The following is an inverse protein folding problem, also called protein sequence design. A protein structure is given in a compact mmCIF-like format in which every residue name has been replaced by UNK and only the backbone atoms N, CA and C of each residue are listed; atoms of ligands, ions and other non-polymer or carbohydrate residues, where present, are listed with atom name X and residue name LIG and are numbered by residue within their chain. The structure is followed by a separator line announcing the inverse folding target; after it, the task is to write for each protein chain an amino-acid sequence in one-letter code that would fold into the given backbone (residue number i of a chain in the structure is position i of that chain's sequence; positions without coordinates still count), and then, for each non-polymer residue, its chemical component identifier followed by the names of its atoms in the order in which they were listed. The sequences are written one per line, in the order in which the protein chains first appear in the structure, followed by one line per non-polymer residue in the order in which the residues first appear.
data_IF_064296754567
#
_entry.id   IF_064296754567
#
_cell.length_a   1.000
_cell.length_b   1.000
_cell.length_c   1.000
_cell.angle_alpha   90.00
_cell.angle_beta   90.00
_cell.angle_gamma   90.00
#
_symmetry.space_group_name_H-M   'P 1'
#
loop_
_entity.id
_entity.type
_entity.pdbx_description
1 polymer ?
#
# COMPACT_ATOMS: atom_id res chain seq x y z
N UNK A 1 -28.55 -48.49 15.20
CA UNK A 1 -27.59 -47.55 14.16
C UNK A 1 -26.27 -47.86 14.75
N UNK A 2 -25.35 -47.81 13.39
CA UNK A 2 -23.80 -48.07 13.50
C UNK A 2 -23.34 -46.50 13.88
N UNK A 3 -22.67 -46.30 14.34
CA UNK A 3 -21.33 -45.38 14.59
C UNK A 3 -20.54 -44.94 13.20
N UNK A 4 -20.71 -44.08 12.59
CA UNK A 4 -19.44 -44.02 12.08
C UNK A 4 -17.89 -44.20 12.41
N UNK A 5 -16.89 -44.44 11.55
CA UNK A 5 -15.99 -44.78 12.19
C UNK A 5 -15.15 -43.00 12.42
N UNK A 6 -13.82 -42.93 13.37
CA UNK A 6 -13.23 -41.94 13.30
C UNK A 6 -12.73 -40.81 11.87
N UNK A 7 -12.24 -41.79 11.54
CA UNK A 7 -11.67 -41.53 10.01
C UNK A 7 -12.80 -40.46 8.90
N UNK A 8 -13.90 -41.25 8.59
CA UNK A 8 -15.37 -40.80 8.42
C UNK A 8 -15.88 -39.50 8.70
N UNK A 9 -15.98 -39.43 10.07
CA UNK A 9 -16.10 -38.14 10.89
C UNK A 9 -15.33 -37.11 10.59
N UNK A 10 -14.00 -37.38 10.80
CA UNK A 10 -12.92 -36.14 10.30
C UNK A 10 -12.95 -35.77 9.20
N UNK A 11 -12.74 -36.91 7.84
CA UNK A 11 -13.06 -36.41 6.49
C UNK A 11 -14.44 -35.59 6.31
N UNK A 12 -15.41 -36.14 7.09
CA UNK A 12 -17.07 -35.17 6.54
C UNK A 12 -16.62 -33.50 7.61
N UNK A 13 -16.12 -33.41 8.62
CA UNK A 13 -15.62 -32.04 9.17
C UNK A 13 -14.40 -31.80 8.50
N UNK A 14 -13.53 -31.82 7.39
CA UNK A 14 -12.48 -31.26 6.59
C UNK A 14 -13.44 -30.98 5.36
N UNK A 15 -14.13 -31.64 5.22
CA UNK A 15 -15.50 -30.57 3.95
C UNK A 15 -15.69 -29.70 3.93
N UNK A 16 -16.26 -29.38 5.70
CA UNK A 16 -17.55 -28.74 6.00
C UNK A 16 -16.33 -27.52 6.05
N UNK A 17 -15.25 -27.65 6.41
CA UNK A 17 -13.80 -26.81 7.20
C UNK A 17 -14.02 -26.33 5.47
N UNK A 18 -13.34 -27.14 5.06
CA UNK A 18 -12.89 -26.57 2.98
C UNK A 18 -14.37 -25.50 2.45
N UNK A 19 -15.14 -25.98 2.97
CA UNK A 19 -16.24 -25.22 2.31
C UNK A 19 -16.34 -23.86 2.94
N UNK A 20 -16.51 -23.93 4.52
CA UNK A 20 -16.31 -22.68 5.04
C UNK A 20 -15.32 -21.42 4.50
N UNK A 21 -14.15 -22.57 4.77
CA UNK A 21 -12.69 -21.69 4.14
C UNK A 21 -12.80 -20.51 3.28
N UNK A 22 -13.37 -21.21 1.83
CA UNK A 22 -13.26 -20.47 0.89
C UNK A 22 -14.77 -19.70 1.26
N UNK A 23 -15.53 -19.43 1.85
CA UNK A 23 -16.43 -17.97 2.00
C UNK A 23 -15.87 -17.41 3.00
N UNK A 24 -14.91 -17.86 3.79
CA UNK A 24 -14.17 -16.95 4.71
C UNK A 24 -13.07 -16.70 3.97
N UNK A 25 -12.55 -16.45 2.94
CA UNK A 25 -11.03 -16.18 2.37
C UNK A 25 -12.04 -15.00 1.29
N UNK A 26 -13.33 -15.32 0.74
CA UNK A 26 -14.12 -14.51 0.23
C UNK A 26 -14.29 -12.77 0.88
N UNK A 27 -14.55 -13.38 2.29
CA UNK A 27 -15.07 -12.93 3.00
C UNK A 27 -13.84 -11.62 3.42
N UNK A 28 -12.52 -12.48 3.73
CA UNK A 28 -11.45 -11.39 3.57
C UNK A 28 -11.34 -10.44 2.67
N UNK A 29 -11.29 -11.14 1.15
CA UNK A 29 -11.22 -9.82 0.09
C UNK A 29 -12.10 -8.84 0.33
N UNK A 30 -13.49 -8.82 0.75
CA UNK A 30 -13.81 -7.83 0.57
C UNK A 30 -14.02 -6.73 2.13
N UNK A 31 -13.23 -7.59 3.31
CA UNK A 31 -13.32 -6.55 4.06
C UNK A 31 -12.04 -5.50 3.49
N UNK A 32 -11.20 -6.48 3.32
CA UNK A 32 -9.27 -5.65 2.93
C UNK A 32 -10.04 -3.93 2.03
N UNK A 33 -10.46 -5.03 0.99
CA UNK A 33 -10.62 -3.89 -0.14
C UNK A 33 -11.94 -3.01 0.18
N UNK A 34 -12.78 -3.08 1.18
CA UNK A 34 -13.37 -1.70 2.02
C UNK A 34 -12.90 -1.06 2.89
N UNK A 35 -11.88 -1.47 3.43
CA UNK A 35 -11.51 -1.06 4.73
C UNK A 35 -9.69 -0.68 4.86
N UNK A 36 -9.40 -0.91 3.62
CA UNK A 36 -8.07 -0.87 3.85
C UNK A 36 -7.20 -1.68 4.80
N UNK A 37 -7.00 -2.64 5.65
CA UNK A 37 -6.49 -3.33 6.32
C UNK A 37 -5.27 -4.02 6.17
N UNK A 38 -4.42 -3.43 6.70
CA UNK A 38 -2.79 -4.32 6.68
C UNK A 38 -2.71 -5.88 6.70
N UNK A 39 -1.61 -5.80 5.84
CA UNK A 39 -1.40 -7.53 5.65
C UNK A 39 -1.39 -8.47 6.90
N UNK A 40 -0.33 -7.79 8.02
CA UNK A 40 -0.61 -8.48 9.43
C UNK A 40 -1.62 -9.28 9.82
N UNK A 41 -2.74 -8.58 9.59
CA UNK A 41 -3.76 -8.86 9.86
C UNK A 41 -4.93 -9.85 9.28
N UNK A 42 -4.30 -9.78 7.78
CA UNK A 42 -5.17 -10.96 6.67
C UNK A 42 -5.51 -12.46 7.56
N UNK A 43 -4.32 -12.92 8.31
CA UNK A 43 -4.71 -14.47 8.63
C UNK A 43 -5.59 -14.17 10.08
N UNK A 44 -5.45 -13.23 10.76
CA UNK A 44 -6.50 -13.33 12.27
C UNK A 44 -7.92 -12.89 11.19
N UNK A 45 -8.07 -12.17 10.58
CA UNK A 45 -9.07 -12.00 9.88
C UNK A 45 -9.78 -13.43 9.66
N UNK A 46 -8.97 -13.93 8.58
CA UNK A 46 -9.61 -15.45 7.97
C UNK A 46 -9.87 -16.04 8.95
N UNK A 47 -9.23 -16.44 10.36
CA UNK A 47 -9.21 -17.33 11.07
C UNK A 47 -10.56 -17.10 12.13
N UNK A 48 -10.99 -15.39 12.13
CA UNK A 48 -11.93 -14.55 12.73
C UNK A 48 -13.48 -14.94 11.56
N UNK A 49 -13.25 -14.88 10.51
CA UNK A 49 -14.23 -15.45 9.55
C UNK A 49 -14.85 -16.96 9.26
N UNK A 50 -13.08 -17.40 9.25
CA UNK A 50 -13.84 -18.88 9.16
C UNK A 50 -14.19 -19.53 10.68
N UNK A 51 -14.01 -19.06 11.65
CA UNK A 51 -15.17 -19.06 13.14
C UNK A 51 -15.97 -18.85 12.73
N UNK A 52 -16.44 -17.75 12.57
CA UNK A 52 -17.66 -17.15 12.47
C UNK A 52 -19.06 -18.14 11.71
N UNK A 53 -18.13 -18.05 10.35
CA UNK A 53 -19.17 -18.64 9.32
C UNK A 53 -19.64 -20.08 9.58
N UNK A 54 -18.13 -20.85 10.22
CA UNK A 54 -18.42 -22.01 10.45
C UNK A 54 -19.62 -22.49 11.46
N UNK A 55 -18.89 -21.85 13.15
CA UNK A 55 -20.37 -21.65 13.61
C UNK A 55 -21.62 -21.85 13.52
N UNK A 56 -21.75 -20.53 12.63
CA UNK A 56 -23.09 -20.33 12.04
C UNK A 56 -23.69 -21.21 11.28
N UNK A 57 -22.52 -21.92 10.02
CA UNK A 57 -23.51 -23.06 9.45
C UNK A 57 -23.37 -23.88 9.64
N UNK A 58 -22.59 -25.19 10.64
CA UNK A 58 -22.65 -26.47 11.50
C UNK A 58 -24.12 -25.74 12.27
N UNK A 59 -24.10 -25.20 12.99
CA UNK A 59 -25.16 -24.76 14.45
C UNK A 59 -26.55 -24.57 13.18
N UNK A 60 -26.86 -24.04 12.36
CA UNK A 60 -28.52 -24.09 11.66
C UNK A 60 -28.02 -25.76 10.77
N UNK A 61 -27.09 -26.08 10.29
CA UNK A 61 -27.40 -27.20 9.84
C UNK A 61 -27.44 -28.46 10.33
N UNK A 62 -26.98 -28.28 11.28
CA UNK A 62 -27.36 -29.69 12.30
C UNK A 62 -28.50 -29.63 13.06
N UNK A 63 -29.05 -28.18 13.72
CA UNK A 63 -30.73 -27.86 14.51
C UNK A 63 -31.44 -27.80 13.42
N UNK A 64 -31.74 -27.84 12.20
CA UNK A 64 -31.92 -27.78 11.34
C UNK A 64 -32.67 -28.97 10.28
N UNK A 65 -31.40 -29.93 10.35
CA UNK A 65 -31.51 -31.07 9.43
C UNK A 65 -30.35 -32.26 9.96
N UNK A 66 -29.96 -31.91 11.18
CA UNK A 66 -29.69 -33.17 12.42
C UNK A 66 -27.87 -33.19 11.25
N UNK A 67 -27.63 -33.03 9.97
CA UNK A 67 -26.09 -32.90 9.24
C UNK A 67 -25.74 -31.67 8.33
N UNK A 68 -24.76 -31.45 8.44
CA UNK A 68 -23.98 -30.70 7.77
C UNK A 68 -23.83 -31.49 6.03
N UNK A 69 -23.37 -30.57 5.48
CA UNK A 69 -23.01 -31.23 4.00
C UNK A 69 -21.57 -31.96 3.67
N UNK A 70 -20.97 -31.67 4.05
CA UNK A 70 -19.88 -33.02 4.90
C UNK A 70 -19.72 -33.94 5.34
N UNK A 71 -21.17 -33.97 5.80
CA UNK A 71 -21.67 -35.13 7.38
C UNK A 71 -22.81 -36.04 6.08
N UNK A 72 -23.32 -35.69 5.57
CA UNK A 72 -24.61 -35.60 4.61
C UNK A 72 -23.84 -36.83 3.52
N UNK A 73 -22.56 -35.91 2.87
CA UNK A 73 -22.18 -36.83 1.86
C UNK A 73 -21.54 -38.04 2.40
N UNK A 74 -21.22 -38.28 3.75
CA UNK A 74 -20.77 -39.56 4.49
C UNK A 74 -21.69 -40.57 5.00
N UNK A 75 -23.15 -40.11 4.75
CA UNK A 75 -24.58 -40.51 5.40
C UNK A 75 -24.47 -40.21 6.57
N UNK A 76 -23.68 -39.61 7.71
CA UNK A 76 -23.76 -39.17 9.14
C UNK A 76 -25.05 -38.23 9.50
N UNK A 77 -25.58 -38.55 10.29
CA UNK A 77 -26.44 -37.83 11.10
C UNK A 77 -26.28 -37.51 12.48
N UNK A 78 -26.03 -36.69 13.36
CA UNK A 78 -25.84 -36.11 14.55
C UNK A 78 -27.51 -36.31 15.31
N UNK A 79 -27.62 -37.41 16.27
CA UNK A 79 -29.06 -37.35 17.14
C UNK A 79 -28.41 -36.86 18.44
N UNK A 80 -29.25 -36.30 19.35
CA UNK A 80 -29.34 -36.52 20.68
C UNK A 80 -29.66 -38.07 21.33
N UNK A 81 -28.69 -37.94 22.54
CA UNK A 81 -28.72 -39.37 23.35
C UNK A 81 -30.46 -40.05 23.03
N UNK A 82 -31.10 -39.48 23.22
CA UNK A 82 -32.79 -39.85 23.11
C UNK A 82 -33.15 -40.57 22.29
N UNK A 83 -32.67 -39.99 20.57
CA UNK A 83 -32.52 -40.47 19.63
C UNK A 83 -33.30 -39.53 18.30
N UNK A 84 -33.74 -38.11 19.27
CA UNK A 84 -34.33 -36.89 18.83
C UNK A 84 -33.27 -36.31 18.09
N UNK A 85 -33.38 -35.44 17.12
CA UNK A 85 -32.86 -34.70 16.35
C UNK A 85 -32.45 -33.32 17.44
N UNK A 86 -31.06 -32.61 17.01
CA UNK A 86 -30.55 -31.55 18.47
C UNK A 86 -31.23 -30.34 17.61
N UNK A 87 -31.80 -29.85 18.66
CA UNK A 87 -32.00 -28.14 18.87
C UNK A 87 -30.94 -27.55 18.13
N UNK A 88 -31.17 -25.71 18.01
CA UNK A 88 -30.33 -25.12 17.48
C UNK A 88 -29.37 -24.69 18.51
N UNK A 89 -29.89 -25.01 19.77
CA UNK A 89 -28.81 -24.82 20.95
C UNK A 89 -27.70 -25.84 20.92
N UNK A 90 -28.32 -27.33 20.76
CA UNK A 90 -27.86 -28.49 21.57
C UNK A 90 -26.33 -28.61 20.49
N UNK A 91 -27.44 -28.13 19.11
CA UNK A 91 -26.34 -27.80 18.04
C UNK A 91 -25.12 -26.56 18.43
N UNK A 92 -25.37 -25.54 18.30
CA UNK A 92 -24.38 -24.72 18.83
C UNK A 92 -23.70 -24.84 20.30
N UNK A 93 -24.26 -25.65 20.97
CA UNK A 93 -23.39 -26.24 22.08
C UNK A 93 -22.04 -27.26 21.64
N UNK A 94 -22.81 -27.88 20.82
CA UNK A 94 -21.42 -28.77 20.55
C UNK A 94 -20.75 -28.61 19.56
N UNK A 95 -21.09 -27.87 18.51
CA UNK A 95 -20.05 -26.83 17.32
C UNK A 95 -19.08 -26.36 17.95
N UNK A 96 -20.17 -24.91 18.94
CA UNK A 96 -18.84 -23.72 19.04
C UNK A 96 -18.46 -24.31 20.63
N UNK A 97 -18.83 -24.62 21.85
CA UNK A 97 -18.20 -24.99 22.37
C UNK A 97 -17.50 -26.09 22.74
N UNK A 98 -18.22 -27.32 22.80
CA UNK A 98 -17.82 -28.60 23.17
C UNK A 98 -16.30 -29.28 21.76
N UNK A 99 -16.65 -28.49 20.76
CA UNK A 99 -15.87 -28.93 19.69
C UNK A 99 -14.06 -28.35 19.73
N UNK A 100 -13.78 -27.28 20.27
CA UNK A 100 -13.06 -26.45 20.67
C UNK A 100 -12.27 -27.27 21.91
N UNK A 101 -13.16 -27.67 22.78
CA UNK A 101 -12.74 -28.62 23.94
C UNK A 101 -12.07 -30.47 23.18
N UNK A 102 -12.41 -30.38 22.20
CA UNK A 102 -11.96 -32.09 22.28
C UNK A 102 -10.76 -31.58 20.95
N UNK A 103 -10.15 -30.47 20.13
CA UNK A 103 -9.49 -30.32 19.40
C UNK A 103 -8.23 -29.22 20.31
N UNK A 104 -8.54 -28.64 21.31
CA UNK A 104 -7.39 -27.51 22.00
C UNK A 104 -6.18 -28.67 22.46
N UNK A 105 -6.57 -29.45 23.00
CA UNK A 105 -5.88 -30.84 23.49
C UNK A 105 -5.38 -31.87 22.23
N UNK A 106 -4.41 -31.06 21.39
CA UNK A 106 -4.11 -31.52 20.36
C UNK A 106 -4.96 -32.60 19.86
N UNK A 107 -6.03 -32.55 19.66
CA UNK A 107 -7.05 -33.20 19.27
C UNK A 107 -7.17 -34.63 19.78
N UNK A 108 -7.07 -34.84 21.54
CA UNK A 108 -7.06 -36.01 21.96
C UNK A 108 -8.78 -36.59 22.59
N UNK A 109 -9.87 -35.14 22.20
CA UNK A 109 -11.31 -35.62 22.45
C UNK A 109 -11.67 -36.19 21.56
N UNK A 110 -11.05 -36.38 20.28
CA UNK A 110 -11.12 -37.28 19.11
C UNK A 110 -10.95 -38.50 19.11
N UNK A 111 -9.39 -38.53 19.73
CA UNK A 111 -8.94 -39.93 19.67
C UNK A 111 -9.39 -40.41 20.74
N UNK A 112 -10.03 -40.20 21.97
CA UNK A 112 -11.46 -40.49 22.97
C UNK A 112 -11.88 -41.94 22.41
N UNK A 113 -13.06 -41.02 21.08
CA UNK A 113 -13.97 -41.75 20.32
C UNK A 113 -13.07 -42.96 19.51
N UNK A 114 -11.79 -43.27 19.55
CA UNK A 114 -11.81 -44.57 19.14
C UNK A 114 -11.59 -45.83 20.23
N UNK A 115 -11.37 -45.46 21.59
CA UNK A 115 -11.48 -46.41 22.53
C UNK A 115 -12.99 -46.37 23.41
N UNK A 116 -13.67 -45.62 22.56
CA UNK A 116 -14.92 -45.51 23.13
C UNK A 116 -15.99 -46.70 22.90
N UNK A 117 -16.30 -47.80 23.27
CA UNK A 117 -17.15 -48.46 22.72
C UNK A 117 -18.77 -48.07 21.95
N UNK A 118 -18.34 -46.87 22.15
CA UNK A 118 -19.73 -46.61 21.23
C UNK A 118 -19.45 -45.37 19.91
N UNK A 119 -18.15 -45.19 20.20
CA UNK A 119 -17.74 -43.94 19.26
C UNK A 119 -17.60 -42.35 20.01
N UNK A 120 -18.06 -42.57 21.01
CA UNK A 120 -18.09 -41.19 21.26
C UNK A 120 -17.14 -40.57 21.73
N UNK A 121 -17.11 -39.33 21.09
CA UNK A 121 -16.18 -37.99 21.39
C UNK A 121 -15.96 -36.96 22.88
N UNK A 122 -15.14 -36.26 23.01
CA UNK A 122 -15.34 -35.26 24.11
C UNK A 122 -16.57 -34.25 23.60
N UNK A 123 -16.67 -34.18 22.53
CA UNK A 123 -17.87 -33.02 22.29
C UNK A 123 -18.99 -33.84 22.24
N UNK A 124 -18.88 -34.69 21.88
CA UNK A 124 -20.35 -36.03 21.74
C UNK A 124 -21.16 -35.92 22.62
N UNK A 125 -20.21 -36.48 24.02
CA UNK A 125 -20.50 -36.52 25.11
C UNK A 125 -21.49 -35.12 25.91
N UNK A 126 -20.19 -34.21 26.25
CA UNK A 126 -20.35 -32.77 26.55
C UNK A 126 -22.02 -32.19 25.80
N UNK A 127 -22.56 -32.67 24.37
CA UNK A 127 -23.61 -32.13 24.00
C UNK A 127 -24.82 -33.25 24.26
N UNK A 128 -24.24 -34.15 24.70
CA UNK A 128 -25.46 -35.15 24.74
C UNK A 128 -25.70 -35.38 23.69
N UNK A 129 -25.38 -35.69 22.89
CA UNK A 129 -25.26 -36.40 21.25
C UNK A 129 -24.33 -37.14 20.93
N UNK A 130 -25.22 -38.03 19.63
CA UNK A 130 -23.85 -38.83 19.19
C UNK A 130 -24.37 -38.79 17.70
N UNK A 131 -22.79 -39.59 16.63
CA UNK A 131 -22.68 -39.32 15.44
C UNK A 131 -23.64 -40.95 14.97
N UNK A 132 -24.96 -41.26 13.66
CA UNK A 132 -25.29 -42.31 13.39
C UNK A 132 -24.87 -42.12 12.05
N UNK A 133 -24.79 -43.61 11.60
CA UNK A 133 -24.35 -43.24 10.26
C UNK A 133 -26.30 -44.00 9.72
N UNK A 134 -26.87 -43.12 8.73
CA UNK A 134 -28.23 -43.40 7.72
C UNK A 134 -27.66 -44.67 6.77
N UNK A 135 -28.21 -45.87 7.07
CA UNK A 135 -27.49 -46.70 6.54
C UNK A 135 -26.25 -47.50 6.68
N UNK A 136 -25.83 -48.68 6.25
CA UNK A 136 -24.71 -49.09 6.25
C UNK A 136 -23.72 -48.50 5.18
N UNK A 137 -22.81 -47.97 4.74
CA UNK A 137 -22.32 -48.00 3.71
C UNK A 137 -21.41 -49.01 3.86
N UNK A 138 -21.73 -49.97 3.57
CA UNK A 138 -20.74 -50.95 3.44
C UNK A 138 -19.76 -50.71 2.31
N UNK A 139 -18.50 -50.74 2.74
CA UNK A 139 -17.51 -50.26 1.21
C UNK A 139 -17.02 -51.42 0.54
N UNK A 140 -17.84 -51.48 -0.69
CA UNK A 140 -17.98 -53.22 -1.52
C UNK A 140 -19.11 -52.75 -1.88
N UNK A 141 -18.52 -52.46 -3.92
CA UNK A 141 -19.56 -53.01 -4.72
C UNK A 141 -20.50 -51.36 -5.47
N UNK A 142 -20.15 -51.55 -6.76
CA UNK A 142 -20.30 -50.02 -7.59
C UNK A 142 -21.94 -49.77 -7.97
N UNK A 143 -21.94 -48.36 -8.10
CA UNK A 143 -23.42 -48.10 -8.75
C UNK A 143 -23.99 -46.83 -8.17
N UNK A 144 -23.20 -46.25 -7.04
CA UNK A 144 -23.53 -44.55 -6.70
C UNK A 144 -22.06 -44.08 -6.50
N UNK A 145 -20.96 -44.71 -7.04
CA UNK A 145 -19.51 -44.24 -6.85
C UNK A 145 -19.30 -43.19 -8.08
N UNK A 146 -20.35 -42.94 -9.29
CA UNK A 146 -20.11 -42.44 -10.18
C UNK A 146 -20.67 -40.89 -9.61
N UNK A 147 -21.87 -40.56 -8.94
CA UNK A 147 -22.09 -39.30 -8.47
C UNK A 147 -21.18 -38.72 -6.90
N UNK A 148 -20.55 -40.02 -6.32
CA UNK A 148 -19.71 -39.23 -5.53
C UNK A 148 -18.19 -38.83 -6.46
N UNK A 149 -17.50 -39.60 -6.73
CA UNK A 149 -16.58 -39.36 -7.98
C UNK A 149 -16.81 -38.06 -8.72
N UNK A 150 -17.83 -37.84 -9.00
CA UNK A 150 -18.17 -36.56 -10.18
C UNK A 150 -18.68 -35.79 -9.15
N UNK A 151 -19.04 -35.56 -8.00
CA UNK A 151 -19.21 -34.58 -6.83
C UNK A 151 -17.56 -34.09 -6.59
N UNK A 152 -17.24 -35.12 -6.17
CA UNK A 152 -15.25 -34.76 -5.65
C UNK A 152 -14.66 -34.43 -6.75
N UNK A 153 -14.98 -34.82 -7.96
CA UNK A 153 -14.23 -33.77 -9.16
C UNK A 153 -15.06 -32.59 -9.24
N UNK A 154 -16.11 -32.61 -9.39
CA UNK A 154 -17.07 -31.11 -8.76
C UNK A 154 -16.72 -30.09 -7.86
N UNK A 155 -16.05 -30.98 -6.80
CA UNK A 155 -15.46 -30.21 -5.76
C UNK A 155 -14.33 -29.61 -5.59
N UNK A 156 -13.50 -30.62 -6.56
CA UNK A 156 -11.99 -30.58 -6.99
C UNK A 156 -11.77 -29.40 -7.71
N UNK A 157 -12.60 -29.34 -9.12
CA UNK A 157 -12.38 -28.63 -10.21
C UNK A 157 -13.08 -27.24 -9.90
N UNK A 158 -14.09 -26.81 -8.80
CA UNK A 158 -14.58 -26.02 -8.01
C UNK A 158 -13.52 -25.20 -7.57
N UNK A 159 -12.82 -26.04 -6.42
CA UNK A 159 -11.33 -25.60 -5.79
C UNK A 159 -10.55 -25.50 -6.66
N UNK A 160 -9.73 -26.00 -8.07
CA UNK A 160 -8.98 -25.65 -8.96
C UNK A 160 -9.48 -24.50 -9.82
N UNK A 161 -10.59 -24.15 -9.93
CA UNK A 161 -11.53 -22.93 -10.71
C UNK A 161 -11.40 -21.56 -9.76
N UNK A 162 -11.57 -21.77 -8.57
CA UNK A 162 -11.04 -20.79 -7.13
C UNK A 162 -9.51 -20.32 -6.95
N UNK A 163 -8.75 -21.88 -7.38
CA UNK A 163 -7.29 -21.24 -7.18
C UNK A 163 -6.97 -21.32 -8.60
N UNK A 164 -7.55 -21.15 -9.82
CA UNK A 164 -7.52 -20.62 -10.86
C UNK A 164 -7.68 -19.30 -11.13
N UNK A 165 -8.67 -18.54 -10.30
CA UNK A 165 -9.18 -17.10 -10.20
C UNK A 165 -8.20 -16.21 -8.93
N UNK A 166 -7.97 -17.36 -8.23
CA UNK A 166 -6.79 -17.09 -7.19
C UNK A 166 -5.52 -16.40 -8.24
N UNK A 167 -4.58 -17.29 -8.75
CA UNK A 167 -3.64 -17.17 -9.62
C UNK A 167 -4.05 -16.38 -10.58
N UNK A 168 -4.89 -16.28 -11.11
CA UNK A 168 -5.37 -15.27 -12.63
C UNK A 168 -5.33 -14.26 -11.51
N UNK A 169 -5.76 -14.02 -10.88
CA UNK A 169 -6.22 -12.86 -9.50
C UNK A 169 -4.96 -12.34 -9.07
N UNK A 170 -4.02 -12.87 -9.05
CA UNK A 170 -2.78 -13.03 -8.24
C UNK A 170 -1.99 -12.60 -9.63
N UNK A 171 -2.13 -13.34 -10.34
CA UNK A 171 -1.55 -12.64 -11.34
C UNK A 171 -1.83 -11.86 -11.72
N UNK A 172 -2.99 -11.39 -11.78
CA UNK A 172 -3.94 -10.25 -12.02
C UNK A 172 -3.13 -8.76 -11.48
N UNK A 173 -3.06 -9.20 -10.11
CA UNK A 173 -2.37 -7.97 -9.13
C UNK A 173 -0.66 -8.27 -9.36
N UNK A 174 -0.06 -9.24 -9.65
CA UNK A 174 1.07 -9.32 -10.38
C UNK A 174 1.48 -8.75 -11.25
N UNK A 175 0.44 -8.79 -12.52
CA UNK A 175 0.86 -8.66 -14.06
C UNK A 175 0.10 -7.21 -13.89
N UNK A 176 -0.54 -6.85 -12.98
CA UNK A 176 -1.61 -5.39 -12.79
C UNK A 176 -0.76 -4.41 -11.31
N UNK A 177 0.33 -5.22 -10.75
CA UNK A 177 1.39 -4.50 -10.69
C UNK A 177 2.14 -3.91 -12.26
N UNK A 178 1.19 -3.16 -12.62
CA UNK A 178 1.97 -2.09 -13.48
C UNK A 178 3.22 -3.01 -14.11
N UNK A 179 2.93 -3.69 -15.43
CA UNK A 179 3.83 -4.05 -16.58
C UNK A 179 4.59 -2.21 -16.55
N UNK A 180 6.25 -2.38 -16.13
CA UNK A 180 7.11 -1.24 -15.92
C UNK A 180 6.40 -0.06 -17.31
N UNK A 181 5.56 0.80 -17.31
CA UNK A 181 6.03 1.67 -17.94
C UNK A 181 7.20 2.03 -17.69
N UNK A 182 8.74 1.66 -18.69
CA UNK A 182 10.30 1.77 -18.62
C UNK A 182 10.12 2.89 -17.67
N UNK A 183 10.26 3.00 -16.49
CA UNK A 183 10.45 3.45 -15.32
C UNK A 183 12.03 4.36 -15.73
N UNK A 184 12.81 3.31 -16.00
CA UNK A 184 13.99 4.02 -16.68
C UNK A 184 13.96 3.68 -17.83
N UNK A 185 13.78 4.64 -18.90
CA UNK A 185 14.28 4.70 -20.36
C UNK A 185 15.67 4.29 -21.06
N UNK A 186 16.48 3.20 -20.55
CA UNK A 186 17.50 2.98 -20.85
C UNK A 186 17.48 2.37 -22.18
N UNK A 187 18.56 2.27 -22.70
CA UNK A 187 18.69 1.45 -23.99
C UNK A 187 19.16 0.02 -23.94
N UNK A 188 18.11 -0.74 -24.59
CA UNK A 188 18.05 -2.26 -24.61
C UNK A 188 19.18 -3.03 -24.95
N UNK A 189 19.43 -3.19 -23.01
CA UNK A 189 21.00 -4.19 -23.16
C UNK A 189 21.25 -3.71 -21.61
N UNK A 190 21.20 -2.84 -21.25
CA UNK A 190 22.08 -2.01 -20.53
C UNK A 190 21.67 -2.05 -18.43
N UNK A 191 20.36 -2.69 -18.49
CA UNK A 191 19.89 -2.63 -17.13
C UNK A 191 20.61 -4.41 -15.79
N UNK A 192 20.87 -3.14 -15.19
CA UNK A 192 21.37 -3.24 -13.54
C UNK A 192 20.90 -2.65 -12.30
N UNK A 193 20.20 -3.26 -11.58
CA UNK A 193 20.08 -2.89 -10.48
C UNK A 193 21.20 -2.38 -9.76
N UNK A 194 21.72 -1.37 -9.07
CA UNK A 194 22.87 -1.08 -8.51
C UNK A 194 22.39 -0.37 -6.97
N UNK A 195 21.20 -1.68 -6.34
CA UNK A 195 20.88 -1.54 -5.08
C UNK A 195 20.34 -0.78 -4.23
N UNK A 196 20.26 -1.02 -2.85
CA UNK A 196 19.29 -0.62 -2.38
C UNK A 196 19.00 0.74 -0.97
N UNK A 197 18.41 1.35 -0.83
CA UNK A 197 18.70 2.37 0.50
C UNK A 197 17.17 2.00 1.03
N UNK A 198 17.06 2.85 2.11
CA UNK A 198 15.78 2.14 2.90
C UNK A 198 14.44 2.48 2.27
N UNK A 199 14.73 3.89 1.68
CA UNK A 199 13.43 4.57 0.96
C UNK A 199 13.43 4.48 -0.59
N UNK A 200 14.88 4.30 -1.21
CA UNK A 200 15.01 4.52 -2.51
C UNK A 200 15.31 3.32 -2.95
N UNK A 201 14.76 2.66 -4.05
CA UNK A 201 15.62 1.38 -4.70
C UNK A 201 15.93 2.55 -6.37
N UNK A 202 17.49 2.15 -6.45
CA UNK A 202 17.96 3.25 -7.20
C UNK A 202 18.79 2.05 -8.61
N UNK A 203 18.20 2.61 -10.03
CA UNK A 203 18.26 1.75 -10.97
C UNK A 203 19.43 2.86 -11.96
N UNK A 204 20.49 2.69 -12.26
CA UNK A 204 20.99 2.72 -13.29
C UNK A 204 22.11 2.77 -14.66
N UNK A 205 22.19 3.20 -16.05
CA UNK A 205 22.20 2.57 -17.11
C UNK A 205 24.23 2.19 -17.08
N UNK A 206 24.24 1.29 -17.49
CA UNK A 206 25.52 0.41 -17.49
C UNK A 206 26.66 2.13 -18.04
N UNK A 207 27.43 2.25 -17.39
CA UNK A 207 28.60 3.40 -17.48
C UNK A 207 29.85 3.51 -16.87
N UNK A 208 31.02 4.31 -17.34
CA UNK A 208 31.98 4.43 -15.94
C UNK A 208 31.92 5.43 -15.13
N UNK A 209 30.51 6.40 -14.93
CA UNK A 209 30.01 6.81 -14.41
C UNK A 209 29.12 6.45 -13.16
N UNK A 210 28.04 5.94 -14.18
CA UNK A 210 27.01 5.32 -13.30
C UNK A 210 27.41 4.49 -11.64
N UNK A 211 28.84 3.84 -11.36
CA UNK A 211 28.62 3.88 -10.22
C UNK A 211 29.41 4.87 -8.79
N UNK A 212 29.89 5.59 -9.68
CA UNK A 212 30.27 7.15 -9.00
C UNK A 212 29.13 7.43 -9.13
N UNK A 213 28.10 8.10 -9.64
CA UNK A 213 26.62 8.46 -9.59
C UNK A 213 25.97 7.68 -8.64
N UNK A 214 25.42 6.29 -8.92
CA UNK A 214 24.89 5.77 -7.56
C UNK A 214 25.27 6.40 -5.89
N UNK A 215 26.66 5.91 -5.90
CA UNK A 215 27.45 6.31 -4.86
C UNK A 215 27.30 7.28 -4.13
N UNK A 216 27.27 8.58 -4.85
CA UNK A 216 26.86 9.72 -4.36
C UNK A 216 25.09 10.04 -4.09
N UNK A 217 24.49 9.17 -5.12
CA UNK A 217 22.83 8.87 -4.32
C UNK A 217 22.34 8.53 -3.15
N UNK A 218 23.24 7.35 -3.16
CA UNK A 218 23.23 6.51 -2.38
C UNK A 218 23.26 7.89 -0.85
N UNK A 219 24.77 8.33 -0.97
CA UNK A 219 25.39 9.12 0.26
C UNK A 219 23.81 10.09 1.11
N UNK A 220 23.75 10.99 -0.28
CA UNK A 220 22.72 12.27 -0.37
C UNK A 220 21.23 12.18 0.02
N UNK A 221 20.84 11.00 -0.86
CA UNK A 221 19.45 10.47 -0.73
C UNK A 221 18.32 10.57 -0.10
N UNK A 222 18.94 9.88 1.63
CA UNK A 222 18.82 9.57 2.72
C UNK A 222 18.23 10.43 3.04
N UNK A 223 19.57 11.36 3.15
CA UNK A 223 19.85 12.96 4.20
C UNK A 223 18.46 13.74 3.59
N UNK A 224 18.19 13.89 2.48
CA UNK A 224 17.77 14.81 1.62
C UNK A 224 15.82 14.28 1.92
N UNK A 225 15.99 13.17 1.38
CA UNK A 225 14.62 12.34 1.64
C UNK A 225 14.02 12.88 3.63
N UNK A 226 15.27 12.51 4.31
CA UNK A 226 14.74 12.86 6.25
C UNK A 226 14.43 14.29 6.15
N UNK A 227 15.11 15.19 5.51
CA UNK A 227 15.07 16.28 5.56
C UNK A 227 13.97 16.92 5.22
N UNK A 228 13.58 16.72 3.97
CA UNK A 228 12.39 16.81 3.65
C UNK A 228 10.99 16.81 4.16
N UNK A 229 10.99 14.93 4.63
CA UNK A 229 9.94 14.50 5.32
C UNK A 229 9.89 15.67 6.83
N UNK A 230 10.96 15.71 7.60
CA UNK A 230 10.87 16.81 8.44
C UNK A 230 9.78 17.70 8.13
N UNK A 231 10.39 18.64 7.08
CA UNK A 231 9.37 19.62 7.08
C UNK A 231 7.88 19.50 6.54
N UNK A 232 7.67 18.44 5.41
CA UNK A 232 6.32 17.85 5.05
C UNK A 232 5.57 17.25 5.84
N UNK A 233 5.93 16.13 6.61
CA UNK A 233 5.08 15.16 6.89
C UNK A 233 4.83 15.38 8.99
N UNK A 234 3.42 15.41 9.29
CA UNK A 234 3.65 14.81 10.57
C UNK A 234 3.26 13.24 10.47
N UNK A 235 3.62 12.38 11.86
CA UNK A 235 3.75 11.03 12.21
C UNK A 235 3.37 9.85 11.24
N UNK A 236 1.94 10.26 10.64
CA UNK A 236 0.93 8.93 10.31
C UNK A 236 1.31 9.02 8.38
N UNK A 237 2.28 9.83 7.58
CA UNK A 237 2.48 9.63 6.15
C UNK A 237 3.49 8.51 6.52
N UNK A 238 2.68 6.99 5.42
CA UNK A 238 3.63 5.86 4.78
C UNK A 238 4.20 6.44 3.80
N UNK A 239 4.80 6.98 3.66
CA UNK A 239 5.78 6.78 2.33
C UNK A 239 6.35 5.53 1.76
N UNK A 240 5.85 5.32 0.43
CA UNK A 240 6.85 3.81 -0.12
C UNK A 240 7.66 4.00 -1.04
N UNK A 241 8.96 3.24 -1.06
CA UNK A 241 9.85 3.34 -1.12
C UNK A 241 9.94 3.94 -3.22
N UNK A 242 10.79 5.09 -3.10
CA UNK A 242 10.97 5.32 -4.17
C UNK A 242 11.84 5.34 -5.18
N UNK A 243 11.71 5.25 -6.78
CA UNK A 243 12.46 4.94 -8.00
C UNK A 243 13.47 5.95 -7.84
N UNK A 244 14.90 5.84 -8.20
CA UNK A 244 15.65 6.57 -9.04
C UNK A 244 16.36 6.22 -10.05
N UNK A 245 16.52 6.58 -10.99
CA UNK A 245 16.96 6.30 -12.72
C UNK A 245 18.31 7.12 -12.64
N UNK A 246 19.50 6.66 -13.03
CA UNK A 246 20.84 7.42 -13.23
C UNK A 246 21.42 6.85 -14.60
N UNK A 247 21.10 7.79 -15.42
CA UNK A 247 21.50 7.83 -16.90
C UNK A 247 22.94 8.08 -17.06
N UNK A 248 23.63 7.10 -17.90
CA UNK A 248 24.84 7.51 -18.25
C UNK A 248 25.11 8.51 -19.72
N UNK A 249 23.94 8.08 -20.41
CA UNK A 249 23.84 8.61 -21.80
C UNK A 249 22.62 9.83 -21.47
N UNK A 250 23.57 11.27 -22.21
CA UNK A 250 22.66 12.55 -22.49
C UNK A 250 21.23 12.28 -23.06
N UNK A 251 21.50 11.15 -24.27
CA UNK A 251 20.45 10.71 -25.06
C UNK A 251 19.26 9.65 -24.59
N UNK A 252 19.46 9.14 -23.61
CA UNK A 252 18.81 8.34 -22.73
C UNK A 252 18.17 9.24 -21.81
N UNK A 253 19.05 10.06 -21.17
CA UNK A 253 18.35 10.97 -19.90
C UNK A 253 17.49 11.60 -20.91
N UNK A 254 17.46 12.69 -22.34
CA UNK A 254 16.66 13.32 -22.91
C UNK A 254 15.62 12.40 -23.31
N UNK A 255 15.62 11.41 -23.71
CA UNK A 255 14.35 10.42 -24.24
C UNK A 255 13.64 10.08 -23.14
N UNK A 256 14.12 9.77 -21.88
CA UNK A 256 13.17 9.41 -20.84
C UNK A 256 12.50 11.32 -20.62
N UNK A 257 13.30 12.45 -20.33
CA UNK A 257 12.65 13.34 -20.06
C UNK A 257 11.30 13.97 -21.06
N UNK A 258 11.71 13.73 -22.55
CA UNK A 258 10.72 14.19 -23.68
C UNK A 258 9.26 12.99 -23.33
N UNK A 259 9.75 12.05 -22.71
CA UNK A 259 8.39 10.82 -22.54
C UNK A 259 7.53 11.09 -21.57
N UNK A 260 8.17 11.73 -20.27
CA UNK A 260 7.45 12.25 -19.21
C UNK A 260 7.26 13.40 -19.84
N UNK A 261 7.22 14.19 -21.09
CA UNK A 261 6.12 15.94 -20.99
C UNK A 261 7.26 16.81 -21.20
N UNK A 262 8.88 16.47 -20.94
CA UNK A 262 9.32 17.36 -20.48
C UNK A 262 9.84 18.34 -22.40
N UNK A 263 9.65 19.31 -21.81
CA UNK A 263 10.57 20.66 -22.86
C UNK A 263 11.62 20.28 -23.16
N UNK A 264 12.77 20.95 -24.25
CA UNK A 264 13.39 20.99 -25.35
C UNK A 264 14.95 20.55 -24.32
N UNK A 265 14.98 21.44 -23.13
CA UNK A 265 16.06 21.08 -22.35
C UNK A 265 15.74 20.60 -20.78
N UNK A 266 16.26 19.66 -20.32
CA UNK A 266 16.32 18.70 -19.05
C UNK A 266 17.62 19.99 -18.27
N UNK A 267 17.62 20.18 -16.72
CA UNK A 267 18.37 20.35 -16.01
C UNK A 267 19.17 19.20 -15.91
N UNK A 268 19.88 19.09 -14.98
CA UNK A 268 21.22 17.72 -14.59
C UNK A 268 20.00 16.18 -13.83
N UNK A 269 18.90 16.71 -13.37
CA UNK A 269 17.89 16.12 -12.77
C UNK A 269 16.51 16.68 -13.32
N UNK A 270 15.61 15.73 -12.55
CA UNK A 270 13.93 16.02 -12.62
C UNK A 270 13.63 14.64 -12.23
N UNK A 271 12.34 15.37 -11.35
CA UNK A 271 11.00 14.37 -10.84
C UNK A 271 10.06 14.09 -11.72
N UNK A 272 9.73 13.28 -11.68
CA UNK A 272 8.73 12.54 -12.57
C UNK A 272 7.21 12.39 -11.94
N UNK A 273 6.24 13.42 -11.83
CA UNK A 273 5.08 12.85 -11.19
C UNK A 273 3.98 12.24 -11.74
N UNK A 274 4.14 11.34 -12.52
CA UNK A 274 3.64 10.18 -13.25
C UNK A 274 3.88 8.76 -12.64
N UNK A 275 5.14 8.68 -12.36
CA UNK A 275 5.79 7.58 -12.00
C UNK A 275 6.47 7.38 -10.56
N UNK A 276 6.28 8.50 -10.17
CA UNK A 276 7.13 9.04 -8.59
C UNK A 276 8.24 8.73 -8.97
N UNK A 277 9.31 8.98 -10.11
CA UNK A 277 10.59 8.69 -10.38
C UNK A 277 11.48 10.10 -9.92
N UNK A 278 12.72 10.14 -9.63
CA UNK A 278 13.84 10.87 -9.52
C UNK A 278 14.82 10.71 -10.42
N UNK A 279 15.05 11.43 -11.54
CA UNK A 279 15.77 11.08 -12.88
C UNK A 279 17.60 12.04 -13.01
N UNK A 280 18.82 11.27 -13.03
CA UNK A 280 19.70 11.67 -12.70
C UNK A 280 20.43 11.95 -14.01
N UNK A 281 21.00 12.97 -14.65
CA UNK A 281 22.29 12.93 -15.57
C UNK A 281 23.24 12.46 -15.05
N UNK A 282 24.52 11.52 -15.79
CA UNK A 282 25.99 11.74 -15.52
C UNK A 282 26.30 13.11 -15.65
N UNK A 283 25.45 13.96 -16.59
CA UNK A 283 26.78 15.26 -16.67
C UNK A 283 26.35 15.91 -15.39
N UNK A 284 25.25 15.81 -14.07
CA UNK A 284 25.32 16.18 -12.39
C UNK A 284 26.46 15.87 -12.78
N UNK A 285 27.19 15.18 -12.41
CA UNK A 285 28.81 14.69 -11.67
C UNK A 285 29.59 15.53 -12.07
N UNK A 286 29.62 16.29 -12.83
CA UNK A 286 30.44 17.47 -13.74
C UNK A 286 30.20 18.81 -12.78
N UNK A 287 29.70 18.95 -11.86
CA UNK A 287 29.27 20.06 -11.19
C UNK A 287 30.13 20.24 -10.02
N UNK A 288 30.17 21.01 -9.31
CA UNK A 288 30.90 21.15 -8.36
C UNK A 288 30.12 20.12 -7.05
N UNK A 289 30.62 19.72 -6.28
CA UNK A 289 29.88 19.11 -4.74
C UNK A 289 28.33 19.49 -3.99
N UNK A 290 28.69 21.16 -4.42
CA UNK A 290 27.55 21.85 -3.86
C UNK A 290 26.45 22.09 -4.32
N UNK A 291 26.59 21.99 -5.79
CA UNK A 291 25.28 21.83 -7.09
C UNK A 291 25.01 20.22 -6.82
N UNK A 292 25.56 19.44 -7.16
CA UNK A 292 25.49 18.30 -7.08
C UNK A 292 24.35 17.96 -5.58
N UNK A 293 24.56 18.24 -4.60
CA UNK A 293 23.90 18.38 -3.36
C UNK A 293 22.93 19.30 -3.32
N UNK A 294 22.58 19.98 -3.85
CA UNK A 294 21.50 20.57 -3.83
C UNK A 294 20.56 20.53 -5.07
N UNK A 295 20.85 19.58 -6.49
CA UNK A 295 20.40 18.82 -7.13
C UNK A 295 19.71 17.76 -6.43
N UNK A 296 20.54 17.21 -6.12
CA UNK A 296 19.86 15.99 -5.17
C UNK A 296 19.06 15.98 -4.10
N UNK A 297 19.06 17.23 -3.14
CA UNK A 297 18.01 17.39 -2.14
C UNK A 297 16.89 18.36 -2.94
N UNK A 298 17.27 18.99 -3.94
CA UNK A 298 15.74 19.60 -4.69
C UNK A 298 14.87 18.59 -5.33
N UNK A 299 15.29 18.03 -5.99
CA UNK A 299 14.89 16.53 -6.73
C UNK A 299 13.99 15.78 -5.96
N UNK A 300 14.74 15.59 -4.76
CA UNK A 300 14.38 14.49 -3.61
C UNK A 300 12.76 14.98 -3.35
N UNK A 301 13.26 16.31 -2.91
CA UNK A 301 12.07 16.82 -2.12
C UNK A 301 10.65 16.61 -3.27
N UNK A 302 10.61 16.82 -4.49
CA UNK A 302 9.41 17.04 -5.09
C UNK A 302 9.33 15.76 -4.80
N UNK A 303 9.70 14.61 -4.81
CA UNK A 303 9.19 13.51 -5.06
C UNK A 303 8.71 13.34 -3.02
N UNK A 304 9.21 13.57 -2.01
CA UNK A 304 8.45 13.58 -1.02
C UNK A 304 7.19 14.60 -0.70
N UNK A 305 7.39 15.50 -0.91
CA UNK A 305 6.14 16.23 -1.15
C UNK A 305 5.02 15.98 -1.97
N UNK A 306 5.23 16.26 -3.40
CA UNK A 306 4.24 15.45 -4.09
C UNK A 306 3.42 13.99 -3.85
N UNK A 307 4.19 13.06 -2.99
CA UNK A 307 3.40 12.07 -2.52
C UNK A 307 2.85 12.37 -1.58
N UNK A 308 3.03 12.77 -0.77
CA UNK A 308 2.80 13.44 0.84
C UNK A 308 1.57 14.18 0.21
N UNK A 309 1.00 15.36 -0.88
CA UNK A 309 0.39 15.94 -1.35
C UNK A 309 -0.97 14.81 -1.99
N UNK A 310 -0.36 13.83 -2.78
CA UNK A 310 -1.09 12.51 -3.42
C UNK A 310 -1.94 11.93 -2.28
N UNK A 311 -1.11 11.68 -0.99
CA UNK A 311 -1.89 10.39 -0.36
C UNK A 311 -2.81 11.01 0.54
N UNK A 312 -2.90 12.04 0.92
CA UNK A 312 -3.92 13.44 1.07
C UNK A 312 -5.04 13.90 0.24
N UNK A 313 -5.04 13.99 -0.75
CA UNK A 313 -6.00 14.35 -1.87
C UNK A 313 -5.63 15.90 -2.16
N UNK A 314 -4.23 16.30 -1.93
CA UNK A 314 -3.93 17.28 -2.94
C UNK A 314 -2.92 17.91 -3.45
N UNK A 315 -2.70 16.69 -4.34
CA UNK A 315 -2.07 16.56 -5.66
C UNK A 315 -2.51 18.05 -6.62
N UNK A 316 -1.26 18.63 -7.24
CA UNK A 316 -1.62 19.81 -7.80
C UNK A 316 -2.54 21.03 -7.30
N UNK A 317 -2.94 21.05 -6.49
CA UNK A 317 -3.74 21.94 -5.43
C UNK A 317 -2.54 22.99 -4.47
N UNK A 318 -1.54 22.72 -5.04
CA UNK A 318 -0.50 23.75 -4.01
C UNK A 318 -0.03 24.52 -5.53
N UNK A 319 0.16 26.07 -5.29
CA UNK A 319 0.49 26.73 -6.69
C UNK A 319 1.81 26.05 -6.84
N UNK A 320 2.09 26.18 -8.04
CA UNK A 320 3.62 25.52 -8.91
C UNK A 320 4.38 26.54 -8.30
N UNK A 321 4.49 27.85 -7.82
CA UNK A 321 5.52 28.57 -7.17
C UNK A 321 6.20 28.16 -5.95
N UNK A 322 4.80 27.95 -5.09
CA UNK A 322 5.40 26.98 -3.76
C UNK A 322 5.94 25.68 -4.08
N UNK A 323 6.05 24.80 -4.50
CA UNK A 323 6.26 23.40 -4.99
C UNK A 323 7.76 23.79 -5.26
N UNK A 324 7.97 24.69 -6.09
CA UNK A 324 9.31 25.08 -6.83
C UNK A 324 10.36 25.73 -5.87
N UNK A 325 9.85 26.43 -5.67
CA UNK A 325 10.09 27.14 -4.25
C UNK A 325 10.46 26.27 -2.96
N UNK A 326 9.98 25.61 -2.63
CA UNK A 326 9.69 24.75 -1.60
C UNK A 326 11.08 23.85 -1.60
N UNK A 327 10.99 23.27 -3.04
CA UNK A 327 12.48 22.50 -3.65
C UNK A 327 13.37 23.07 -3.68
N UNK A 328 13.19 24.55 -3.88
CA UNK A 328 14.93 25.30 -3.93
C UNK A 328 15.26 25.73 -2.77
N UNK A 329 14.14 25.29 -1.56
CA UNK A 329 15.04 26.03 0.27
C UNK A 329 15.18 24.73 0.38
N UNK A 330 14.50 23.62 0.44
CA UNK A 330 15.66 22.27 0.82
C UNK A 330 16.80 22.30 -0.22
N UNK A 331 16.73 22.12 -1.39
CA UNK A 331 18.29 22.30 -2.07
C UNK A 331 19.33 23.11 -1.66
N UNK A 332 18.45 24.37 -0.92
CA UNK A 332 19.70 25.66 -0.77
C UNK A 332 20.36 25.49 0.66
N UNK A 333 19.15 24.73 1.55
CA UNK A 333 19.46 24.95 3.23
C UNK A 333 21.00 24.59 3.47
N UNK A 334 21.31 23.68 3.19
CA UNK A 334 22.76 22.63 3.31
C UNK A 334 23.65 23.38 2.35
N UNK A 335 23.57 24.64 1.74
CA UNK A 335 24.50 25.04 0.78
C UNK A 335 25.58 26.21 1.33
N UNK A 336 26.73 26.55 0.70
CA UNK A 336 27.24 27.69 1.14
C UNK A 336 26.81 28.85 0.34
N UNK A 337 25.69 28.86 -0.58
CA UNK A 337 24.48 30.07 -1.09
C UNK A 337 23.92 30.98 0.14
N UNK A 338 23.88 30.59 0.46
CA UNK A 338 23.62 31.72 2.03
C UNK A 338 24.35 32.97 1.76
N UNK A 339 25.84 32.51 0.89
CA UNK A 339 26.40 33.59 0.77
C UNK A 339 25.92 34.70 -0.91
N UNK A 340 24.98 33.79 -1.77
CA UNK A 340 24.08 34.85 -2.52
C UNK A 340 22.88 35.30 -2.08
N UNK A 341 22.54 35.14 -1.86
CA UNK A 341 21.49 35.03 -1.16
C UNK A 341 20.93 37.39 -1.42
N UNK A 342 21.90 37.84 -1.10
CA UNK A 342 21.68 39.33 -1.18
C UNK A 342 21.29 39.81 -2.77
N UNK A 343 22.13 39.02 -3.83
CA UNK A 343 22.03 38.89 -5.41
C UNK A 343 21.09 38.21 -5.95
N UNK A 344 20.70 37.41 -5.58
CA UNK A 344 19.14 36.62 -5.50
C UNK A 344 18.13 37.48 -5.11
N UNK A 345 18.44 38.02 -3.92
CA UNK A 345 17.19 38.87 -3.38
C UNK A 345 16.83 39.97 -4.37
N UNK A 346 17.95 40.89 -4.49
CA UNK A 346 17.97 41.92 -5.81
C UNK A 346 17.47 41.55 -7.04
N UNK A 347 18.07 40.51 -7.73
CA UNK A 347 17.03 40.24 -8.73
C UNK A 347 15.59 39.73 -8.15
N UNK A 348 15.25 39.10 -7.52
CA UNK A 348 13.84 39.26 -7.47
C UNK A 348 13.01 40.37 -7.19
N UNK A 349 13.42 41.63 -6.28
CA UNK A 349 12.79 42.56 -6.21
C UNK A 349 12.26 43.06 -7.53
N UNK A 350 13.30 43.27 -7.96
CA UNK A 350 12.96 43.69 -9.45
C UNK A 350 11.96 43.56 -10.70
N UNK A 351 11.76 42.71 -10.16
CA UNK A 351 11.23 41.27 -11.91
C UNK A 351 10.08 40.48 -10.93
N UNK A 352 9.61 40.47 -9.61
CA UNK A 352 8.45 39.69 -9.10
C UNK A 352 6.96 39.66 -9.37
N UNK A 353 6.93 38.58 -9.33
CA UNK A 353 5.29 38.79 -10.43
C UNK A 353 4.42 38.19 -8.95
N UNK A 354 3.11 38.77 -8.75
CA UNK A 354 2.57 38.33 -7.76
C UNK A 354 2.00 36.48 -7.54
N UNK A 355 2.09 36.16 -6.45
CA UNK A 355 1.46 34.39 -6.43
C UNK A 355 0.73 34.31 -6.82
N UNK A 356 -0.39 35.03 -7.12
CA UNK A 356 -1.33 34.56 -7.64
C UNK A 356 -1.55 33.66 -9.38
N UNK A 357 -0.55 34.87 -10.04
CA UNK A 357 -0.10 34.53 -11.22
C UNK A 357 1.14 33.28 -11.41
N UNK A 358 1.53 32.91 -10.56
CA UNK A 358 2.60 31.72 -10.54
C UNK A 358 1.74 30.65 -9.90
N UNK A 359 0.25 30.21 -10.68
CA UNK A 359 -0.10 29.10 -10.50
C UNK A 359 0.28 27.41 -11.06
N UNK A 360 1.11 27.78 -12.33
CA UNK A 360 1.30 26.44 -13.02
C UNK A 360 2.55 26.94 -13.96
N UNK A 361 3.15 25.83 -13.92
CA UNK A 361 4.15 25.79 -15.21
C UNK A 361 4.07 26.92 -16.29
N UNK A 362 2.61 26.32 -17.01
CA UNK A 362 2.32 27.52 -18.18
C UNK A 362 1.64 28.38 -17.90
N UNK A 363 2.16 29.25 -16.60
CA UNK A 363 1.95 30.45 -16.38
C UNK A 363 3.47 31.47 -16.40
N UNK A 364 4.59 30.67 -17.02
CA UNK A 364 5.39 30.75 -16.98
C UNK A 364 5.73 31.31 -19.00
N UNK A 365 5.93 32.85 -18.88
CA UNK A 365 6.03 33.14 -20.48
C UNK A 365 7.53 33.35 -20.87
N UNK A 366 7.32 33.60 -22.56
CA UNK A 366 8.78 33.33 -22.39
C UNK A 366 9.66 34.59 -22.65
N UNK A 367 8.78 35.74 -22.62
CA UNK A 367 9.68 37.36 -21.82
C UNK A 367 10.37 37.16 -20.50
N UNK A 368 10.42 35.74 -19.94
CA UNK A 368 10.72 35.64 -18.49
C UNK A 368 12.26 34.09 -18.52
N UNK A 369 12.80 34.24 -17.87
CA UNK A 369 13.67 32.92 -17.65
C UNK A 369 13.02 32.07 -17.18
N UNK A 370 13.01 30.64 -16.81
CA UNK A 370 12.25 29.82 -15.96
C UNK A 370 13.09 29.88 -14.31
N UNK A 371 14.79 30.30 -14.74
CA UNK A 371 15.34 30.96 -13.63
C UNK A 371 15.24 31.63 -12.53
N UNK A 372 14.15 33.28 -13.45
CA UNK A 372 13.69 33.78 -12.63
C UNK A 372 12.58 33.51 -11.73
N UNK A 373 11.90 32.22 -12.13
CA UNK A 373 10.63 31.53 -11.05
C UNK A 373 11.17 30.89 -10.29
N UNK A 374 12.14 30.20 -10.53
CA UNK A 374 12.43 29.05 -9.25
C UNK A 374 12.94 30.41 -7.82
N UNK A 375 13.75 31.46 -8.80
CA UNK A 375 14.17 32.50 -7.72
C UNK A 375 12.98 33.12 -7.06
N UNK A 376 11.80 33.52 -7.48
CA UNK A 376 10.82 34.28 -6.79
C UNK A 376 9.92 33.15 -6.05
N UNK A 377 10.02 32.04 -6.24
CA UNK A 377 9.48 30.97 -5.66
C UNK A 377 10.50 30.95 -4.53
N UNK A 378 11.39 30.35 -4.76
CA UNK A 378 12.64 30.04 -2.69
C UNK A 378 12.77 31.45 -2.32
N UNK A 379 12.58 32.78 -2.69
CA UNK A 379 12.57 33.93 -2.02
C UNK A 379 10.76 34.32 -1.50
N UNK A 380 9.98 33.99 -1.66
CA UNK A 380 8.46 33.68 -1.16
C UNK A 380 8.69 32.82 -0.22
N UNK A 381 8.90 31.61 -0.40
CA UNK A 381 9.04 30.48 1.01
C UNK A 381 10.22 30.72 1.60
N UNK A 382 10.95 31.25 1.54
CA UNK A 382 12.38 31.82 2.17
C UNK A 382 11.88 32.71 3.69
N UNK A 383 10.91 33.93 2.74
CA UNK A 383 10.26 35.24 3.81
C UNK A 383 9.32 34.40 4.43
N UNK A 384 8.55 33.47 4.33
CA UNK A 384 7.48 32.59 5.13
C UNK A 384 8.23 31.96 6.15
N UNK A 385 8.78 31.57 5.92
CA UNK A 385 9.85 30.68 6.71
C UNK A 385 10.80 31.76 8.21
N UNK A 386 11.57 32.76 7.23
CA UNK A 386 11.81 33.57 7.72
C UNK A 386 10.91 34.58 8.93
N UNK A 387 9.95 35.02 8.24
CA UNK A 387 9.19 35.62 9.37
C UNK A 387 8.21 34.68 10.17
N UNK A 388 7.21 33.22 9.74
CA UNK A 388 6.78 33.08 10.85
C UNK A 388 7.31 31.60 11.49
N UNK A 389 8.79 31.30 11.18
CA UNK A 389 9.19 30.06 11.53
C UNK A 389 9.30 29.17 10.85
N UNK A 390 10.62 27.79 10.88
CA UNK A 390 10.48 26.72 10.22
C UNK A 390 9.34 25.29 10.30
N UNK A 391 8.08 26.13 11.28
CA UNK A 391 7.31 24.97 11.30
C UNK A 391 5.67 25.75 10.22
N UNK A 392 5.88 26.96 10.00
CA UNK A 392 5.04 27.25 8.85
C UNK A 392 4.52 26.01 8.22
N UNK A 393 5.34 25.68 7.26
CA UNK A 393 5.35 25.10 6.37
C UNK A 393 3.66 23.80 6.83
N UNK A 394 4.88 23.26 7.63
CA UNK A 394 4.01 21.92 8.49
C UNK A 394 2.42 22.17 8.87
N UNK A 395 2.38 23.76 9.39
CA UNK A 395 1.39 24.17 9.74
C UNK A 395 -0.07 24.46 8.97
N UNK A 396 0.25 24.56 7.51
CA UNK A 396 0.05 25.32 6.61
C UNK A 396 -0.97 23.70 5.94
N UNK A 397 0.59 22.80 5.73
CA UNK A 397 -0.57 21.36 5.32
C UNK A 397 -1.47 20.78 6.33
N UNK A 398 -1.27 20.97 7.64
CA UNK A 398 -2.19 20.08 8.44
C UNK A 398 -3.27 21.06 8.37
N UNK A 399 -3.28 22.71 8.36
CA UNK A 399 -4.66 23.11 8.57
C UNK A 399 -5.16 22.84 7.08
N UNK A 400 -4.55 22.19 5.52
CA UNK A 400 -5.49 22.22 4.48
C UNK A 400 -5.98 20.60 4.96
N UNK A 401 -5.11 19.83 5.19
CA UNK A 401 -5.71 18.62 5.82
C UNK A 401 -6.81 18.45 6.39
N UNK A 402 -6.93 19.13 7.68
CA UNK A 402 -8.04 19.13 8.65
C UNK A 402 -9.16 19.63 8.40
N UNK A 403 -8.89 20.78 7.86
CA UNK A 403 -10.24 21.29 7.56
C UNK A 403 -10.74 21.39 5.97
N UNK A 404 -9.98 20.37 5.23
CA UNK A 404 -10.32 20.26 3.98
C UNK A 404 -10.32 21.82 3.66
N UNK A 405 -9.13 22.69 3.49
CA UNK A 405 -8.88 23.61 3.01
C UNK A 405 -7.82 23.68 1.35
N UNK A 406 -7.83 24.87 0.76
CA UNK A 406 -7.53 25.09 -0.52
C UNK A 406 -6.02 25.67 0.79
N UNK A 407 -5.28 25.61 -0.38
CA UNK A 407 -3.31 26.29 -0.01
C UNK A 407 -3.68 27.95 0.83
N UNK A 408 -4.42 28.66 -0.17
CA UNK A 408 -4.71 29.69 0.45
C UNK A 408 -5.09 30.30 1.53
N UNK A 409 -6.33 29.63 1.81
CA UNK A 409 -7.08 29.93 2.95
C UNK A 409 -6.36 29.39 3.76
N UNK A 410 -5.44 27.84 3.67
CA UNK A 410 -4.57 27.59 4.93
C UNK A 410 -3.52 28.52 5.26
N UNK A 411 -2.40 29.36 4.04
CA UNK A 411 -2.06 30.21 4.32
C UNK A 411 -2.26 31.38 4.96
N UNK A 412 -3.44 32.02 5.00
CA UNK A 412 -4.22 32.95 5.70
C UNK A 412 -4.30 33.09 6.60
N UNK A 413 -5.05 31.26 7.48
CA UNK A 413 -5.21 31.01 8.60
C UNK A 413 -4.03 31.18 9.62
N UNK A 414 -3.18 29.89 9.13
CA UNK A 414 -1.72 29.77 9.85
C UNK A 414 -1.00 31.36 10.02
N UNK A 415 -0.75 32.11 9.20
CA UNK A 415 -0.11 33.41 9.43
C UNK A 415 -1.10 34.45 9.96
N UNK A 416 -2.32 34.46 9.88
CA UNK A 416 -3.29 35.24 10.60
C UNK A 416 -3.05 36.51 9.52
N UNK A 417 -3.15 37.00 8.54
CA UNK A 417 -2.53 37.34 7.42
C UNK A 417 -3.46 37.48 5.86
N UNK A 418 -4.32 37.87 5.57
CA UNK A 418 -4.67 37.59 4.24
C UNK A 418 -3.42 38.28 2.90
N UNK A 419 -3.81 37.82 2.29
CA UNK A 419 -2.56 37.14 1.47
C UNK A 419 -1.94 38.85 0.81
N UNK A 420 -3.08 39.44 0.58
CA UNK A 420 -2.26 40.74 0.24
C UNK A 420 -1.27 41.79 0.76
N UNK A 421 -1.99 41.24 1.96
CA UNK A 421 -0.78 41.70 3.29
C UNK A 421 0.42 40.86 3.03
N UNK A 422 0.36 39.89 2.78
CA UNK A 422 1.95 39.16 3.23
C UNK A 422 2.42 39.32 1.74
N UNK A 423 1.88 39.59 0.57
CA UNK A 423 2.78 39.94 -0.72
C UNK A 423 3.36 41.21 -0.63
N UNK A 424 2.72 42.31 0.13
CA UNK A 424 2.97 43.93 0.44
C UNK A 424 4.16 43.49 1.36
N UNK A 425 4.34 43.03 2.16
CA UNK A 425 5.45 42.68 3.59
C UNK A 425 6.21 41.96 2.85
N UNK A 426 6.21 40.95 2.16
CA UNK A 426 7.35 40.41 0.96
C UNK A 426 7.86 41.39 0.57
N UNK A 427 7.38 42.07 -0.67
CA UNK A 427 8.16 43.25 -1.23
C UNK A 427 8.99 43.98 0.04
N UNK A 428 8.58 44.13 0.89
CA UNK A 428 9.34 45.28 1.69
C UNK A 428 10.21 44.31 2.50
N UNK A 429 10.18 43.53 2.50
CA UNK A 429 11.29 42.61 3.20
C UNK A 429 12.05 42.26 2.04
N UNK A 430 12.17 42.04 0.78
CA UNK A 430 12.88 42.24 -0.80
C UNK A 430 13.69 43.45 -0.50
N UNK A 431 12.68 44.74 0.40
CA UNK A 431 14.12 46.21 -0.05
C UNK A 431 15.15 46.01 1.14
N UNK A 432 14.68 45.67 2.61
CA UNK A 432 15.93 45.48 3.43
C UNK A 432 16.64 44.43 3.91
#
# INVERSE_FOLDING_TARGET
MSHPGILSRTFADLVDILICGYVAAWGVKYSTALFSIEVTSVWVLFLFFLFVIYALYSTFSLGLSATTLGKSIFGIKVLKNSGAEPSLWDAFLREVISKPISILPVGLGYVAGVFDSQGLTWHDNISHTRTVTNNPVTLGVPGDSGKRILLAILVSLLFLLGEATFVLGFLGEILAEDLPINLCYFDPGADYSYGYSTHFDVFAEEGEKSVEGVDKLRHYLEQAYDYSFYLVAPITAKISRANVCFYQLKESFSDSFSAHGGGPFPAFAYFSPQDFTVHFSAEFLDSDIETQKNTIYHETNHFVLELFLQQNGYFQQVPYWFVEGFAELVGNFYGEESRHLPEIKDSVRDNFRRWESLQTYDAINEEFSPADFYWEGFMSVFFLQDKFGQTVFKDIFQEMITNDWDFYTALEQVTQEDLATLQTEFLQWLEN
#
